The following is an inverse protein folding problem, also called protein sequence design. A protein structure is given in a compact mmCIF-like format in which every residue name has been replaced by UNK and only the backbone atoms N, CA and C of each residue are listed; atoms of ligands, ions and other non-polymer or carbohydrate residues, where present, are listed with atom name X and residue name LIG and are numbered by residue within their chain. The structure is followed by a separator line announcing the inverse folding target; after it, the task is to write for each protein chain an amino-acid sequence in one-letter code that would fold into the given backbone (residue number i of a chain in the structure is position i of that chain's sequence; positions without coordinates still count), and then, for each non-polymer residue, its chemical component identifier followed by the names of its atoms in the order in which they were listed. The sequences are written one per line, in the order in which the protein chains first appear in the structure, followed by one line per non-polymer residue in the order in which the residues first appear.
data_IF_088954022838
#
_entry.id   IF_088954022838
#
_cell.length_a   1.000
_cell.length_b   1.000
_cell.length_c   1.000
_cell.angle_alpha   90.00
_cell.angle_beta   90.00
_cell.angle_gamma   90.00
#
_symmetry.space_group_name_H-M   'P 1'
#
loop_
_entity.id
_entity.type
_entity.pdbx_description
1 polymer ?
#
# COMPACT_ATOMS: atom_id res chain seq x y z
N UNK A 1 12.10 11.92 -23.57
CA UNK A 1 13.03 11.01 -23.23
C UNK A 1 12.60 11.17 -21.54
N UNK A 2 11.58 10.03 -21.24
CA UNK A 2 10.91 10.34 -19.61
C UNK A 2 10.93 8.54 -19.80
N UNK A 3 11.76 7.82 -18.64
CA UNK A 3 11.33 6.85 -17.90
C UNK A 3 10.58 6.66 -17.36
N UNK A 4 8.72 6.34 -17.36
CA UNK A 4 8.52 6.07 -16.34
C UNK A 4 8.68 5.29 -15.73
N UNK A 5 9.73 4.99 -14.95
CA UNK A 5 9.99 3.81 -14.26
C UNK A 5 8.37 3.98 -13.70
N UNK A 6 8.07 2.46 -13.58
CA UNK A 6 6.83 2.18 -12.99
C UNK A 6 7.14 2.06 -11.57
N UNK A 7 6.78 2.91 -10.57
CA UNK A 7 7.53 2.85 -9.64
C UNK A 7 7.36 1.51 -8.19
N UNK A 8 6.44 0.84 -8.76
CA UNK A 8 6.00 -0.37 -8.64
C UNK A 8 6.76 -1.45 -9.29
N UNK A 9 7.80 -1.27 -10.33
CA UNK A 9 8.47 -2.21 -10.83
C UNK A 9 9.96 -2.97 -9.52
N UNK A 10 10.57 -2.19 -8.69
CA UNK A 10 10.95 -2.21 -7.66
C UNK A 10 10.17 -3.37 -6.09
N UNK A 11 8.99 -3.07 -6.60
CA UNK A 11 7.63 -3.76 -5.71
C UNK A 11 8.01 -3.26 -4.44
N UNK A 12 7.92 -1.82 -4.35
CA UNK A 12 7.84 -1.49 -3.15
C UNK A 12 6.85 -1.70 -2.26
N UNK A 13 5.72 -2.20 -2.16
CA UNK A 13 4.69 -2.60 -1.07
C UNK A 13 4.99 -4.02 -0.66
N UNK A 14 4.95 -4.17 0.64
CA UNK A 14 5.27 -5.43 1.56
C UNK A 14 4.19 -6.25 1.82
N UNK A 15 4.21 -7.35 2.50
CA UNK A 15 3.11 -7.95 3.06
C UNK A 15 1.99 -8.40 2.33
N UNK A 16 1.66 -8.42 0.97
CA UNK A 16 1.36 -8.83 0.28
C UNK A 16 0.46 -7.51 -0.74
N UNK A 17 1.17 -6.18 -0.04
CA UNK A 17 0.58 -5.15 -0.40
C UNK A 17 0.35 -4.83 -2.14
N UNK A 18 -0.82 -4.35 -2.87
CA UNK A 18 -0.93 -4.21 -4.11
C UNK A 18 -0.66 -3.19 -4.63
N UNK A 19 0.44 -3.03 -5.59
CA UNK A 19 1.10 -1.38 -6.11
C UNK A 19 0.51 -0.77 -7.24
N UNK A 20 -0.41 0.27 -6.83
CA UNK A 20 -0.81 1.31 -8.27
C UNK A 20 0.01 2.22 -8.76
N UNK A 21 0.61 2.51 -9.74
CA UNK A 21 1.20 3.00 -10.16
C UNK A 21 0.33 4.43 -10.48
N UNK A 22 0.61 5.35 -10.38
CA UNK A 22 -0.07 7.05 -10.14
C UNK A 22 0.66 7.78 -11.05
N UNK A 23 0.29 8.89 -11.83
CA UNK A 23 1.07 10.30 -12.49
C UNK A 23 2.05 10.83 -11.33
N UNK A 24 2.21 10.81 -9.97
CA UNK A 24 3.37 11.48 -9.51
C UNK A 24 3.59 10.27 -8.63
N UNK A 25 3.60 9.13 -8.89
CA UNK A 25 3.95 7.81 -7.83
C UNK A 25 3.85 6.63 -7.89
N UNK A 26 3.96 5.98 -6.80
CA UNK A 26 3.26 4.86 -6.39
C UNK A 26 2.15 4.63 -5.25
N UNK A 27 1.31 4.38 -4.95
CA UNK A 27 0.36 4.06 -3.98
C UNK A 27 0.35 2.04 -3.96
N UNK A 28 0.43 2.15 -2.29
CA UNK A 28 0.46 0.78 -1.83
C UNK A 28 -1.02 0.41 -1.01
N UNK A 29 -1.86 -0.63 -1.61
CA UNK A 29 -3.20 -0.76 -1.40
C UNK A 29 -2.92 -1.94 -0.38
N UNK A 30 -2.91 -1.79 0.64
CA UNK A 30 -2.35 -2.71 2.10
C UNK A 30 -3.20 -3.78 2.09
N UNK A 31 -3.04 -5.03 2.58
CA UNK A 31 -3.97 -5.98 3.45
C UNK A 31 -3.98 -5.97 4.50
N UNK A 32 -5.83 -6.63 4.79
CA UNK A 32 -6.19 -6.59 6.12
C UNK A 32 -4.95 -7.02 7.50
N UNK A 33 -4.32 -5.88 8.11
CA UNK A 33 -3.21 -6.08 9.03
C UNK A 33 -1.90 -5.49 8.96
N UNK A 34 -1.92 -4.59 8.20
CA UNK A 34 -0.98 -3.62 7.28
C UNK A 34 -1.32 -2.50 7.03
N UNK A 35 -0.66 -1.52 7.49
CA UNK A 35 -0.69 -0.29 6.79
C UNK A 35 0.75 0.87 6.89
N UNK A 36 0.78 2.42 6.64
CA UNK A 36 2.39 2.75 6.07
C UNK A 36 2.12 2.91 4.65
N UNK A 37 2.92 3.29 4.09
CA UNK A 37 3.28 3.72 2.74
C UNK A 37 3.71 2.80 1.66
N UNK A 38 4.18 1.18 2.30
CA UNK A 38 4.77 0.37 1.67
C UNK A 38 4.09 -0.74 2.34
N UNK A 39 3.15 -0.65 3.20
CA UNK A 39 2.41 -2.28 3.85
C UNK A 39 3.45 -2.63 5.45
N UNK A 40 4.49 -1.41 5.40
CA UNK A 40 5.19 -2.66 6.32
C UNK A 40 5.29 -2.17 8.16
N UNK A 41 3.68 -1.40 8.02
CA UNK A 41 3.62 -1.54 9.40
C UNK A 41 2.66 -2.79 9.79
N UNK A 42 2.36 -3.23 10.62
CA UNK A 42 2.13 -4.51 11.12
C UNK A 42 0.85 -4.14 12.44
N UNK A 43 0.01 -4.71 12.84
CA UNK A 43 -0.17 -4.21 14.11
C UNK A 43 -2.04 -3.83 14.02
N UNK A 44 -2.55 -3.11 13.26
CA UNK A 44 -3.89 -2.83 12.88
C UNK A 44 -4.64 -4.50 12.94
N UNK A 45 -5.13 -4.15 13.84
CA UNK A 45 -6.30 -5.48 14.41
C UNK A 45 -7.43 -5.34 13.43
N UNK A 46 -7.86 -6.47 12.85
CA UNK A 46 -9.27 -6.00 11.54
C UNK A 46 -10.08 -6.34 12.25
N UNK A 47 -10.72 -5.92 13.32
CA UNK A 47 -11.62 -5.91 14.43
C UNK A 47 -11.56 -4.14 14.68
N UNK A 48 -10.69 -3.20 14.42
CA UNK A 48 -11.31 -1.77 14.80
C UNK A 48 -11.10 -1.28 13.50
N UNK A 49 -11.00 -1.19 12.34
CA UNK A 49 -10.83 -1.05 10.95
C UNK A 49 -12.48 -0.86 10.43
N UNK A 50 -13.11 -1.67 10.60
CA UNK A 50 -15.00 -2.29 10.27
C UNK A 50 -15.83 -1.34 10.92
N UNK A 51 -15.37 -1.04 12.00
CA UNK A 51 -16.38 -0.56 13.07
C UNK A 51 -16.19 0.91 13.78
N UNK A 52 -15.36 1.75 12.82
CA UNK A 52 -15.79 3.06 12.72
C UNK A 52 -16.38 3.42 11.67
N UNK A 53 -17.91 3.40 11.65
CA UNK A 53 -18.88 3.63 10.90
C UNK A 53 -19.47 4.47 11.63
N UNK A 54 -19.58 5.41 11.81
CA UNK A 54 -19.71 6.48 12.67
C UNK A 54 -21.98 6.68 12.75
#
# INVERSE_FOLDING_TARGET
MIMYLSDCEEAPCQNDGTCDNQQNGYTCACTQGWTGPICDQGGINLCETRSRKP
#
